data_IF_007498340938
#
_entry.id   IF_007498340938
#
_cell.length_a   1.000
_cell.length_b   1.000
_cell.length_c   1.000
_cell.angle_alpha   90.00
_cell.angle_beta   90.00
_cell.angle_gamma   90.00
#
_symmetry.space_group_name_H-M   'P 1'
#
loop_
_entity.id
_entity.type
_entity.pdbx_description
1 polymer ?
#
# COMPACT_ATOMS: atom_id res chain seq x y z
N UNK A 1 -9.93 -0.58 9.17
CA UNK A 1 -8.31 -0.10 9.28
C UNK A 1 -8.12 1.62 8.89
N UNK A 2 -8.07 2.43 9.71
CA UNK A 2 -7.59 3.82 9.12
C UNK A 2 -6.70 3.94 8.29
N UNK A 3 -7.16 5.23 7.54
CA UNK A 3 -6.36 6.21 6.60
C UNK A 3 -5.24 6.43 7.30
N UNK A 4 -5.47 7.07 8.83
CA UNK A 4 -4.55 7.74 9.66
C UNK A 4 -3.19 5.99 9.83
N UNK A 5 -3.76 5.22 9.73
CA UNK A 5 -2.71 3.95 10.51
C UNK A 5 -2.28 3.25 9.17
N UNK A 6 -2.94 3.70 8.08
CA UNK A 6 -1.79 3.14 6.92
C UNK A 6 -1.14 4.04 6.39
N UNK A 7 -1.27 5.69 7.11
CA UNK A 7 -0.41 6.66 6.40
C UNK A 7 1.12 5.89 7.40
N UNK A 8 0.61 5.67 9.01
CA UNK A 8 1.68 5.82 9.77
C UNK A 8 2.32 4.46 9.48
N UNK A 9 2.01 3.24 8.78
CA UNK A 9 2.48 2.24 8.77
C UNK A 9 3.63 2.83 7.34
N UNK A 10 2.96 3.66 6.22
CA UNK A 10 4.09 3.80 5.22
C UNK A 10 5.12 5.01 5.97
N UNK A 11 4.97 5.82 6.63
CA UNK A 11 5.62 6.55 7.29
C UNK A 11 7.05 5.71 7.88
N UNK A 12 6.28 4.97 9.10
CA UNK A 12 7.34 4.26 9.59
C UNK A 12 8.61 3.51 8.58
N UNK A 13 7.62 2.75 7.39
CA UNK A 13 9.04 2.49 6.28
C UNK A 13 10.00 3.03 5.74
N UNK A 14 9.05 4.78 5.29
CA UNK A 14 10.06 5.75 4.94
C UNK A 14 11.36 6.00 6.23
N UNK A 15 10.92 5.94 7.38
CA UNK A 15 11.74 7.03 8.72
C UNK A 15 12.76 6.05 8.89
N UNK A 16 12.73 4.80 8.83
CA UNK A 16 13.68 4.23 9.49
C UNK A 16 14.90 3.16 7.99
N UNK A 17 14.65 3.72 6.80
CA UNK A 17 15.19 3.80 5.59
C UNK A 17 15.88 5.07 5.83
N UNK A 18 15.39 5.80 5.78
CA UNK A 18 16.07 7.08 5.53
C UNK A 18 17.11 7.71 6.91
N UNK A 19 16.54 7.13 8.08
CA UNK A 19 17.95 6.82 9.08
C UNK A 19 18.49 6.53 8.50
N UNK A 20 18.30 5.08 8.24
CA UNK A 20 20.04 4.23 8.14
C UNK A 20 20.71 4.85 6.77
N UNK A 21 19.89 5.52 5.75
CA UNK A 21 21.11 5.76 4.54
C UNK A 21 21.83 7.62 4.71
N UNK A 22 21.05 8.11 6.05
CA UNK A 22 21.32 9.45 6.51
C UNK A 22 22.98 8.58 7.48
N UNK A 23 23.02 7.49 8.40
CA UNK A 23 24.11 7.35 9.27
C UNK A 23 25.11 6.54 8.07
N UNK A 24 24.83 5.59 7.50
CA UNK A 24 25.52 5.33 6.34
C UNK A 24 26.53 6.85 5.18
N UNK A 25 25.64 7.61 5.45
CA UNK A 25 26.39 9.00 4.58
C UNK A 25 27.47 9.61 5.26
N UNK A 26 26.71 9.68 6.75
CA UNK A 26 27.92 9.92 7.68
C UNK A 26 29.06 9.18 8.07
N UNK A 27 29.04 8.39 7.78
CA UNK A 27 30.23 7.37 7.72
C UNK A 27 31.74 7.72 6.72
N UNK A 28 30.90 8.70 6.08
CA UNK A 28 32.00 9.11 4.42
C UNK A 28 33.39 9.81 5.48
N UNK A 29 32.16 10.49 6.57
CA UNK A 29 33.92 11.88 7.51
C UNK A 29 35.04 10.63 7.81
N UNK A 30 34.40 9.86 8.24
CA UNK A 30 35.72 8.49 8.94
C UNK A 30 36.51 7.63 7.75
N UNK A 31 35.97 8.13 6.61
CA UNK A 31 36.81 7.41 5.49
C UNK A 31 38.05 8.48 4.87
N UNK A 32 39.30 7.87 5.06
CA UNK A 32 40.34 8.97 4.95
C UNK A 32 41.01 9.46 3.57
N UNK A 33 41.38 7.84 2.55
CA UNK A 33 41.26 7.53 1.57
C UNK A 33 40.07 8.04 0.21
N UNK A 34 40.96 8.75 -0.63
CA UNK A 34 39.64 9.50 -2.05
C UNK A 34 39.23 8.11 -2.48
N UNK A 35 40.05 7.04 -2.45
CA UNK A 35 39.68 5.99 -3.52
C UNK A 35 38.59 5.22 -2.71
N UNK A 36 38.77 5.24 -1.56
CA UNK A 36 37.69 4.03 -0.54
C UNK A 36 36.62 4.90 -0.20
N UNK A 37 36.45 6.58 -0.60
CA UNK A 37 35.25 7.30 -0.77
C UNK A 37 34.58 7.07 -1.45
N UNK A 38 35.40 7.04 -2.65
CA UNK A 38 34.61 6.80 -3.88
C UNK A 38 33.76 5.43 -4.35
N UNK A 39 34.73 4.37 -3.87
CA UNK A 39 34.00 2.87 -3.52
C UNK A 39 32.50 3.36 -2.78
N UNK A 40 32.74 3.72 -1.39
CA UNK A 40 31.96 3.43 -0.60
C UNK A 40 30.64 4.14 -1.08
N UNK A 41 30.74 5.75 -1.81
CA UNK A 41 29.94 6.12 -2.78
C UNK A 41 28.97 5.53 -3.54
N UNK A 42 30.14 4.74 -4.14
CA UNK A 42 29.24 3.52 -4.68
C UNK A 42 28.15 2.78 -4.16
N UNK A 43 28.71 2.45 -3.26
CA UNK A 43 27.96 1.37 -2.51
C UNK A 43 26.65 2.41 -1.95
N UNK A 44 27.27 3.69 -1.42
CA UNK A 44 25.69 4.06 -1.37
C UNK A 44 24.52 4.53 -1.90
N UNK A 45 25.17 4.49 -3.25
CA UNK A 45 24.01 5.00 -4.76
C UNK A 45 22.94 3.51 -4.83
N UNK A 46 23.76 1.84 -4.65
CA UNK A 46 23.36 1.14 -4.61
C UNK A 46 22.53 0.35 -3.54
N UNK A 47 22.82 1.14 -2.20
CA UNK A 47 22.17 1.17 -0.77
C UNK A 47 20.84 1.98 -1.19
N UNK A 48 21.05 3.15 -1.62
CA UNK A 48 19.83 3.99 -1.88
C UNK A 48 18.70 3.46 -2.53
N UNK A 49 19.31 3.09 -3.77
CA UNK A 49 18.46 2.26 -4.98
C UNK A 49 17.28 0.56 -3.96
N UNK A 50 18.13 0.02 -3.41
CA UNK A 50 17.99 -0.88 -2.59
C UNK A 50 17.00 -0.61 -1.92
N UNK A 51 17.08 0.38 -0.85
CA UNK A 51 15.92 0.90 0.54
C UNK A 51 14.87 1.91 -0.62
N UNK A 52 14.92 2.67 -1.94
CA UNK A 52 13.73 2.92 -2.65
C UNK A 52 12.96 1.70 -3.43
N UNK A 53 13.68 0.78 -3.05
CA UNK A 53 12.68 -0.34 -4.04
C UNK A 53 12.07 -0.76 -3.25
N UNK A 54 12.63 -1.51 -1.95
CA UNK A 54 12.26 -2.04 -0.94
C UNK A 54 10.94 -1.09 -0.26
N UNK A 55 11.10 0.24 0.39
CA UNK A 55 10.14 1.49 0.34
C UNK A 55 9.04 1.00 -0.68
N UNK A 56 9.55 0.77 -1.79
CA UNK A 56 7.68 0.89 -2.66
C UNK A 56 7.14 -0.10 -2.91
N UNK A 57 8.20 -1.69 -2.20
CA UNK A 57 7.18 -2.27 -2.22
C UNK A 57 6.41 -3.21 -1.22
N UNK A 58 7.07 -1.99 0.08
CA UNK A 58 6.49 -2.10 1.47
C UNK A 58 5.21 -1.46 1.59
N UNK A 59 5.25 0.08 0.92
CA UNK A 59 4.56 0.86 1.10
C UNK A 59 2.72 0.37 0.47
N UNK A 60 3.26 -0.32 -1.67
CA UNK A 60 2.18 -1.50 -2.32
C UNK A 60 1.77 -2.49 -1.24
N UNK A 61 2.43 -3.19 -0.66
CA UNK A 61 2.07 -4.25 0.17
C UNK A 61 1.29 -3.65 1.21
N UNK A 62 1.46 -2.29 1.86
CA UNK A 62 0.54 -2.04 2.66
C UNK A 62 -1.03 -1.29 2.37
N UNK A 63 -0.43 -0.59 1.17
CA UNK A 63 -1.97 -0.35 0.27
C UNK A 63 -2.72 -1.07 -0.25
N UNK A 64 -2.14 -2.48 -0.86
CA UNK A 64 -2.94 -3.88 -1.30
C UNK A 64 -3.66 -4.54 -0.06
N UNK A 65 -2.85 -4.15 1.05
CA UNK A 65 -3.68 -5.34 2.56
C UNK A 65 -4.59 -4.34 2.76
N UNK A 66 -4.52 -2.88 2.45
CA UNK A 66 -5.60 -1.94 3.08
C UNK A 66 -6.83 -2.07 2.42
N UNK A 67 -6.70 -2.42 0.94
CA UNK A 67 -7.44 -2.49 -0.31
C UNK A 67 -8.22 -3.55 -0.29
N UNK A 68 -7.54 -4.42 0.33
CA UNK A 68 -8.09 -5.79 0.36
C UNK A 68 -9.20 -6.13 1.70
N UNK A 69 -8.68 -5.38 2.66
CA UNK A 69 -9.63 -5.41 3.83
C UNK A 69 -10.65 -4.01 3.99
N UNK A 70 -10.43 -3.32 2.52
CA UNK A 70 -11.85 -2.27 2.65
C UNK A 70 -12.71 -3.09 1.62
N UNK A 71 -12.09 -3.95 0.61
CA UNK A 71 -13.00 -4.77 0.05
C UNK A 71 -13.99 -5.58 0.80
N UNK A 72 -13.08 -6.64 1.41
CA UNK A 72 -13.86 -7.78 2.66
C UNK A 72 -15.09 -7.09 3.14
N UNK A 73 -14.69 -5.65 4.01
CA UNK A 73 -15.91 -5.36 4.58
C UNK A 73 -16.75 -4.88 3.84
N UNK A 74 -16.39 -4.34 2.91
CA UNK A 74 -17.39 -3.68 1.49
C UNK A 74 -18.34 -4.93 0.69
N UNK A 75 -17.66 -6.40 0.62
CA UNK A 75 -18.36 -7.02 0.42
C UNK A 75 -19.06 -7.94 1.70
N UNK A 76 -18.91 -8.10 2.87
CA UNK A 76 -19.49 -7.96 3.95
C UNK A 76 -20.78 -7.35 4.01
N UNK A 77 -20.88 -6.01 3.88
CA UNK A 77 -22.24 -4.84 3.65
C UNK A 77 -22.82 -5.11 2.63
N UNK A 78 -22.28 -5.46 1.53
CA UNK A 78 -23.03 -5.75 0.43
C UNK A 78 -23.51 -7.06 0.00
N UNK A 79 -23.01 -7.98 0.82
CA UNK A 79 -23.98 -9.38 0.84
C UNK A 79 -25.00 -8.94 1.38
N UNK A 80 -25.32 -8.28 2.47
CA UNK A 80 -26.63 -7.96 3.53
C UNK A 80 -27.53 -7.27 2.19
N UNK A 81 -26.18 -6.20 1.90
CA UNK A 81 -27.69 -5.29 1.25
C UNK A 81 -28.13 -5.89 -0.23
N UNK A 82 -27.19 -6.41 -0.98
CA UNK A 82 -27.47 -7.22 -1.98
C UNK A 82 -28.54 -8.43 -1.41
N UNK A 83 -29.03 -8.86 -0.45
CA UNK A 83 -29.96 -9.91 -0.45
C UNK A 83 -31.44 -9.20 0.17
N UNK A 84 -31.33 -8.08 0.49
CA UNK A 84 -32.24 -6.96 0.55
C UNK A 84 -33.02 -6.73 -0.79
N UNK A 85 -31.68 -6.30 -1.72
CA UNK A 85 -32.31 -5.56 -2.72
C UNK A 85 -32.55 -6.39 -4.03
N UNK A 86 -32.07 -7.72 -4.07
CA UNK A 86 -32.43 -8.74 -4.86
C UNK A 86 -34.15 -9.45 -4.65
N UNK A 87 -34.26 -8.94 -3.85
CA UNK A 87 -35.92 -9.58 -3.18
C UNK A 87 -36.91 -8.49 -3.85
N UNK A 88 -35.98 -7.27 -3.76
CA UNK A 88 -36.85 -6.03 -4.06
C UNK A 88 -36.86 -5.97 -5.76
N UNK A 89 -35.76 -6.45 -6.89
CA UNK A 89 -35.23 -6.55 -7.89
C UNK A 89 -36.12 -7.89 -8.41
N UNK A 90 -36.57 -8.60 -7.51
CA UNK A 90 -37.00 -9.86 -7.90
C UNK A 90 -38.44 -9.46 -7.69
N UNK A 91 -39.09 -9.08 -7.07
CA UNK A 91 -40.67 -8.83 -7.05
C UNK A 91 -40.73 -7.66 -8.30
N UNK A 92 -40.17 -6.72 -8.67
CA UNK A 92 -40.20 -6.05 -9.43
C UNK A 92 -40.24 -6.25 -10.54
N UNK A 93 -39.13 -7.02 -11.03
CA UNK A 93 -39.00 -8.18 -12.26
C UNK A 93 -39.79 -8.51 -12.47
N UNK A 94 -40.56 -9.22 -11.20
CA UNK A 94 -41.71 -10.03 -11.65
C UNK A 94 -43.08 -9.63 -11.99
N UNK A 95 -43.13 -8.34 -11.55
CA UNK A 95 -44.31 -7.52 -11.93
C UNK A 95 -44.22 -6.71 -13.12
N UNK A 96 -42.75 -6.34 -13.43
CA UNK A 96 -42.75 -5.50 -14.84
C UNK A 96 -43.35 -6.80 -15.78
N UNK A 97 -42.92 -8.02 -15.52
CA UNK A 97 -42.81 -9.38 -16.51
C UNK A 97 -44.20 -9.72 -16.82
N UNK A 98 -44.89 -9.29 -15.70
CA UNK A 98 -46.47 -9.39 -15.75
C UNK A 98 -47.16 -8.16 -16.70
N UNK A 99 -46.59 -6.95 -16.67
CA UNK A 99 -47.04 -6.16 -17.67
C UNK A 99 -46.83 -5.53 -18.92
N UNK A 100 -45.24 -6.00 -19.15
CA UNK A 100 -44.41 -6.17 -19.98
C UNK A 100 -43.88 -7.29 -21.03
N UNK A 101 -44.50 -7.84 -22.44
CA UNK A 101 -44.17 -8.77 -22.92
C UNK A 101 -42.98 -9.23 -23.46
N UNK A 102 -41.99 -8.28 -22.89
CA UNK A 102 -40.45 -8.72 -22.66
C UNK A 102 -39.94 -9.61 -21.60
#
# INVERSE_FOLDING_TARGET
MDLEDIIAQIEQELTWRVEELFFLRNQLVNIQDEQDKMRYRKSLVVMLYSYYEGFCKAAFLIYIDAINKLNLQRNLVNEYIQAVSLHEVFRNYHNESKKSPY
#
